data_IF_495284868807
#
_entry.id   IF_495284868807
#
_cell.length_a   1.000
_cell.length_b   1.000
_cell.length_c   1.000
_cell.angle_alpha   90.00
_cell.angle_beta   90.00
_cell.angle_gamma   90.00
#
_symmetry.space_group_name_H-M   'P 1'
#
loop_
_entity.id
_entity.type
_entity.pdbx_description
1 polymer ?
#
# COMPACT_ATOMS: atom_id res chain seq x y z
N UNK A 1 30.44 -7.34 -9.05
CA UNK A 1 30.19 -8.10 -7.89
C UNK A 1 29.62 -7.58 -6.71
N UNK A 2 28.35 -8.01 -7.00
CA UNK A 2 27.30 -7.20 -5.67
C UNK A 2 27.58 -7.80 -4.36
N UNK A 3 27.77 -7.18 -3.15
CA UNK A 3 28.20 -7.17 -2.41
C UNK A 3 26.58 -8.07 -1.72
N UNK A 4 26.99 -9.04 -1.01
CA UNK A 4 25.43 -9.99 -0.38
C UNK A 4 24.39 -9.06 0.61
N UNK A 5 23.18 -8.35 -0.04
CA UNK A 5 22.56 -7.63 0.75
C UNK A 5 21.74 -8.37 1.47
N UNK A 6 21.48 -7.47 3.29
CA UNK A 6 20.51 -8.56 3.95
C UNK A 6 18.98 -9.05 3.39
N UNK A 7 18.36 -8.60 2.75
CA UNK A 7 16.66 -8.35 2.85
C UNK A 7 16.86 -9.10 1.64
N UNK A 8 15.58 -10.27 1.54
CA UNK A 8 14.92 -10.62 0.29
C UNK A 8 13.77 -11.40 1.15
N UNK A 9 12.73 -12.03 -0.38
CA UNK A 9 11.71 -12.05 0.08
C UNK A 9 11.51 -13.57 0.91
N UNK A 10 12.52 -14.03 0.88
CA UNK A 10 13.44 -15.34 1.34
C UNK A 10 13.18 -15.38 2.16
N UNK A 11 13.74 -14.54 3.11
CA UNK A 11 13.98 -14.16 4.47
C UNK A 11 12.72 -13.45 5.33
N UNK A 12 11.88 -12.73 4.39
CA UNK A 12 10.43 -12.53 5.14
C UNK A 12 9.53 -13.28 4.87
N UNK A 13 9.44 -14.84 4.03
CA UNK A 13 8.90 -15.87 4.39
C UNK A 13 9.27 -16.25 5.60
N UNK A 14 10.71 -16.70 5.92
CA UNK A 14 10.99 -17.28 7.76
C UNK A 14 10.74 -16.95 8.57
N UNK A 15 10.73 -15.13 8.54
CA UNK A 15 10.46 -14.21 9.39
C UNK A 15 8.61 -14.65 9.72
N UNK A 16 8.01 -14.22 9.04
CA UNK A 16 6.67 -14.44 8.60
C UNK A 16 6.35 -15.97 9.40
N UNK A 17 6.96 -16.96 8.87
CA UNK A 17 6.56 -17.77 9.56
C UNK A 17 6.50 -18.27 11.00
N UNK A 18 7.68 -17.91 11.59
CA UNK A 18 8.14 -17.80 12.67
C UNK A 18 7.04 -16.62 13.67
N UNK A 19 6.66 -16.05 13.04
CA UNK A 19 5.80 -15.00 13.63
C UNK A 19 4.22 -15.74 13.80
N UNK A 20 3.59 -16.30 12.77
CA UNK A 20 2.70 -17.71 12.51
C UNK A 20 2.62 -18.58 13.70
N UNK A 21 3.87 -19.01 13.52
CA UNK A 21 3.64 -19.97 14.98
C UNK A 21 3.96 -19.79 16.38
N UNK A 22 4.09 -18.13 16.56
CA UNK A 22 3.91 -17.56 17.81
C UNK A 22 2.68 -17.27 17.92
N UNK A 23 1.96 -16.01 17.06
CA UNK A 23 1.02 -15.52 17.17
C UNK A 23 -0.47 -16.16 16.42
N UNK A 24 -0.05 -17.20 15.63
CA UNK A 24 -1.25 -17.49 14.54
C UNK A 24 -1.74 -16.98 14.15
N UNK A 25 -2.96 -16.85 13.75
CA UNK A 25 -3.86 -16.08 12.95
C UNK A 25 -3.99 -14.72 13.40
N UNK A 26 -3.64 -13.93 14.36
CA UNK A 26 -3.26 -13.08 14.69
C UNK A 26 -1.78 -12.15 13.93
N UNK A 27 -1.35 -12.88 13.65
CA UNK A 27 -0.29 -11.89 12.55
C UNK A 27 -1.47 -11.66 10.73
N UNK A 28 -0.91 -10.44 10.77
CA UNK A 28 -1.47 -9.70 10.13
C UNK A 28 -0.23 -9.07 8.97
N UNK A 29 -0.13 -9.47 7.70
CA UNK A 29 0.99 -9.25 6.92
C UNK A 29 0.50 -8.21 5.50
N UNK A 30 0.92 -7.43 5.45
CA UNK A 30 0.40 -6.03 4.35
C UNK A 30 2.04 -5.93 3.87
N UNK A 31 1.37 -5.67 2.73
CA UNK A 31 2.70 -5.41 1.32
C UNK A 31 2.06 -3.61 0.49
N UNK A 32 3.15 -3.00 0.96
CA UNK A 32 2.81 -1.26 0.69
C UNK A 32 3.33 -1.08 -1.08
N UNK A 33 3.02 -2.01 -1.28
CA UNK A 33 3.43 -1.68 -3.00
C UNK A 33 4.87 -1.83 -3.74
N UNK A 34 4.83 -1.54 -5.03
CA UNK A 34 6.38 -1.46 -5.36
C UNK A 34 6.78 -2.87 -5.96
N UNK A 35 5.51 -4.01 -5.94
CA UNK A 35 6.33 -4.87 -6.20
C UNK A 35 6.63 -5.42 -7.05
N UNK A 36 5.87 -4.99 -8.44
CA UNK A 36 6.38 -5.47 -9.81
C UNK A 36 7.39 -5.10 -10.37
N UNK A 37 8.61 -4.57 -9.85
CA UNK A 37 8.97 -3.58 -10.11
C UNK A 37 10.98 -4.36 -9.39
N UNK A 38 12.38 -3.84 -10.16
CA UNK A 38 13.29 -4.42 -9.28
C UNK A 38 14.48 -5.32 -9.58
N UNK A 39 14.01 -6.34 -10.34
CA UNK A 39 14.85 -7.57 -10.73
C UNK A 39 14.82 -8.25 -11.89
N UNK A 40 15.46 -8.58 -12.81
CA UNK A 40 15.08 -9.07 -13.80
C UNK A 40 14.18 -10.43 -14.22
N UNK A 41 14.15 -10.73 -13.26
CA UNK A 41 12.98 -11.64 -12.92
C UNK A 41 11.53 -11.31 -12.78
N UNK A 42 11.33 -10.16 -12.25
CA UNK A 42 9.96 -9.09 -12.26
C UNK A 42 9.72 -9.16 -13.97
N UNK A 43 10.93 -8.48 -14.44
CA UNK A 43 11.05 -7.64 -15.70
C UNK A 43 10.51 -9.07 -16.74
N UNK A 44 11.21 -9.77 -16.58
CA UNK A 44 10.64 -11.35 -17.72
C UNK A 44 9.20 -11.86 -17.27
N UNK A 45 8.95 -11.68 -16.02
CA UNK A 45 7.26 -12.19 -15.74
C UNK A 45 6.41 -11.20 -15.97
N UNK A 46 6.56 -9.75 -16.55
CA UNK A 46 6.07 -8.80 -16.88
C UNK A 46 5.73 -8.11 -18.35
N UNK A 47 6.75 -8.79 -18.71
CA UNK A 47 7.15 -8.10 -20.38
C UNK A 47 7.63 -9.35 -21.80
N UNK A 48 8.15 -10.82 -20.77
CA UNK A 48 8.47 -11.37 -22.28
C UNK A 48 7.61 -12.90 -21.38
N UNK A 49 7.27 -13.10 -20.54
CA UNK A 49 6.66 -14.46 -20.34
C UNK A 49 5.37 -13.82 -19.65
N UNK A 50 4.62 -13.20 -20.42
CA UNK A 50 2.92 -12.72 -20.08
C UNK A 50 1.77 -13.69 -20.14
N UNK A 51 2.24 -15.10 -20.75
CA UNK A 51 1.26 -15.95 -20.82
C UNK A 51 0.93 -16.43 -19.57
N UNK A 52 1.90 -16.90 -18.98
CA UNK A 52 2.16 -17.46 -17.24
C UNK A 52 1.88 -16.78 -16.36
N UNK A 53 1.33 -17.31 -14.97
CA UNK A 53 1.16 -16.75 -14.07
C UNK A 53 2.43 -15.36 -13.73
N UNK A 54 1.80 -14.46 -13.28
CA UNK A 54 3.15 -13.38 -12.74
C UNK A 54 3.42 -13.49 -11.59
N UNK A 55 4.78 -13.88 -11.14
CA UNK A 55 5.48 -14.15 -10.77
C UNK A 55 5.94 -13.26 -8.98
N UNK A 56 5.03 -12.47 -9.34
CA UNK A 56 4.88 -11.06 -7.63
C UNK A 56 3.46 -12.04 -7.37
N UNK A 57 2.37 -12.31 -7.98
CA UNK A 57 1.48 -12.71 -7.50
C UNK A 57 1.74 -13.97 -6.71
N UNK A 58 2.35 -14.99 -7.95
CA UNK A 58 2.60 -16.17 -7.11
C UNK A 58 3.45 -15.91 -5.43
N UNK A 59 4.46 -15.39 -5.42
CA UNK A 59 5.19 -14.92 -4.15
C UNK A 59 4.22 -14.42 -3.11
N UNK A 60 3.33 -13.51 -3.62
CA UNK A 60 2.35 -12.56 -2.51
C UNK A 60 1.38 -13.98 -2.30
N UNK A 61 1.09 -14.73 -2.83
CA UNK A 61 -0.03 -15.87 -2.64
C UNK A 61 0.51 -16.82 -2.04
N UNK A 62 1.65 -17.18 -2.08
CA UNK A 62 2.53 -17.98 -1.40
C UNK A 62 2.84 -17.57 0.11
N UNK A 63 3.08 -16.18 0.50
CA UNK A 63 3.47 -15.71 1.71
C UNK A 63 2.00 -15.69 2.33
N UNK A 64 0.69 -15.63 1.92
CA UNK A 64 -0.65 -15.37 2.18
C UNK A 64 -0.42 -13.97 2.86
N UNK A 65 -0.35 -12.63 1.81
CA UNK A 65 -0.57 -11.24 2.56
C UNK A 65 -2.28 -10.93 2.97
N UNK A 66 -2.73 -10.46 3.73
CA UNK A 66 -3.74 -10.37 4.37
C UNK A 66 -4.22 -9.02 3.30
N UNK A 67 -3.58 -7.75 2.83
CA UNK A 67 -3.68 -7.05 1.88
C UNK A 67 -2.78 -6.30 1.07
N UNK A 68 -2.88 -5.85 -0.23
CA UNK A 68 -1.36 -4.86 -0.42
C UNK A 68 -1.76 -3.79 -1.08
N UNK A 69 -1.05 -2.51 -0.88
CA UNK A 69 -1.22 -1.23 -1.70
C UNK A 69 -0.69 -1.11 -3.15
N UNK A 70 -1.25 -0.81 -4.00
CA UNK A 70 -0.65 -0.67 -5.59
C UNK A 70 0.25 0.84 -5.36
N UNK A 71 1.38 0.66 -5.89
CA UNK A 71 2.54 1.62 -5.67
C UNK A 71 2.50 2.39 -7.02
N UNK A 72 3.82 3.25 -7.45
CA UNK A 72 4.19 3.99 -8.62
C UNK A 72 5.06 3.28 -9.77
N UNK A 73 5.63 2.21 -9.09
CA UNK A 73 6.40 1.78 -9.88
C UNK A 73 5.41 0.07 -10.15
N UNK A 74 4.36 0.00 -9.95
CA UNK A 74 3.04 -0.84 -9.50
C UNK A 74 2.25 -0.74 -11.41
N UNK A 75 2.20 0.72 -11.16
CA UNK A 75 1.65 1.54 -12.20
C UNK A 75 2.52 1.73 -13.43
N UNK A 76 3.85 1.85 -13.37
CA UNK A 76 4.41 2.17 -14.17
C UNK A 76 5.10 0.80 -15.23
N UNK A 77 4.62 -0.25 -15.21
CA UNK A 77 4.15 -1.60 -15.90
C UNK A 77 2.95 -1.62 -16.45
N UNK A 78 2.37 -0.56 -16.73
CA UNK A 78 0.95 -0.26 -17.46
C UNK A 78 -0.02 -1.38 -17.23
N UNK A 79 -1.43 -1.05 -17.91
CA UNK A 79 -2.33 -1.90 -17.46
C UNK A 79 -2.29 -3.40 -17.88
N UNK A 80 -1.56 -3.98 -18.95
CA UNK A 80 -1.76 -4.86 -19.64
C UNK A 80 -0.73 -5.98 -18.08
N UNK A 81 0.02 -5.63 -17.77
CA UNK A 81 1.12 -6.12 -16.70
C UNK A 81 0.02 -6.06 -15.26
N UNK A 82 -0.11 -4.79 -14.63
CA UNK A 82 -0.69 -4.76 -13.34
C UNK A 82 -2.02 -4.80 -13.30
N UNK A 83 -3.06 -4.99 -14.05
CA UNK A 83 -4.27 -5.29 -13.96
C UNK A 83 -4.45 -7.06 -14.01
N UNK A 84 -3.44 -7.77 -14.78
CA UNK A 84 -3.39 -8.92 -14.57
C UNK A 84 -2.77 -9.81 -13.21
N UNK A 85 -1.65 -8.79 -12.88
CA UNK A 85 -1.39 -9.11 -11.64
C UNK A 85 -2.50 -8.96 -10.25
N UNK A 86 -3.50 -7.67 -10.24
CA UNK A 86 -4.48 -7.45 -9.38
C UNK A 86 -5.16 -8.77 -9.59
N UNK A 87 -5.75 -9.16 -11.29
CA UNK A 87 -6.16 -10.10 -11.18
C UNK A 87 -6.04 -11.64 -10.53
N UNK A 88 -4.53 -11.95 -10.40
CA UNK A 88 -4.00 -13.25 -10.16
C UNK A 88 -3.84 -12.89 -8.34
N UNK A 89 -3.62 -12.12 -7.71
CA UNK A 89 -3.61 -12.21 -6.41
C UNK A 89 -5.10 -12.63 -5.31
N UNK A 90 -4.75 -13.42 -4.28
CA UNK A 90 -5.50 -13.44 -3.20
C UNK A 90 -6.17 -12.77 -2.63
N UNK A 91 -5.26 -11.67 -1.87
CA UNK A 91 -5.81 -10.37 -1.46
C UNK A 91 -5.79 -9.16 -1.95
N UNK A 92 -6.99 -8.55 -0.84
CA UNK A 92 -7.42 -7.08 -1.65
C UNK A 92 -5.83 -6.52 -2.20
N UNK A 93 -5.70 -5.76 -3.31
CA UNK A 93 -5.04 -4.59 -3.69
C UNK A 93 -5.96 -3.27 -3.45
N UNK A 94 -5.59 -2.34 -2.61
CA UNK A 94 -6.06 -1.57 -2.12
C UNK A 94 -5.42 0.42 -3.15
N UNK A 95 -6.43 1.28 -3.42
CA UNK A 95 -5.91 2.31 -3.75
C UNK A 95 -7.09 3.34 -3.90
N UNK A 96 -7.54 3.78 -2.57
CA UNK A 96 -8.62 4.58 -2.07
C UNK A 96 -8.99 5.57 -3.25
N UNK A 97 -7.99 6.18 -3.60
CA UNK A 97 -7.60 7.71 -4.20
C UNK A 97 -7.40 7.59 -5.61
N UNK A 98 -7.25 5.88 -6.34
CA UNK A 98 -7.27 5.74 -7.46
C UNK A 98 -8.83 5.60 -8.81
N UNK A 99 -9.10 6.53 -8.92
CA UNK A 99 -10.22 6.63 -9.49
C UNK A 99 -10.60 5.93 -11.42
N UNK A 100 -11.19 5.06 -11.48
CA UNK A 100 -11.58 4.87 -12.56
C UNK A 100 -11.79 6.17 -13.48
N UNK A 101 -11.73 6.97 -14.38
CA UNK A 101 -12.39 8.47 -15.19
C UNK A 101 -13.78 7.86 -15.51
N UNK A 102 -14.33 6.48 -15.73
CA UNK A 102 -15.58 6.01 -16.57
C UNK A 102 -16.43 6.04 -15.51
N UNK A 103 -16.39 5.50 -14.65
CA UNK A 103 -17.40 4.81 -13.46
C UNK A 103 -17.44 6.02 -11.92
N UNK A 104 -16.24 6.90 -12.18
CA UNK A 104 -16.16 7.92 -10.89
C UNK A 104 -16.06 7.35 -9.76
N UNK A 105 -15.70 6.06 -9.49
CA UNK A 105 -15.54 4.73 -8.28
C UNK A 105 -13.92 4.54 -8.53
N UNK A 106 -13.82 4.34 -7.43
CA UNK A 106 -12.49 3.80 -7.27
C UNK A 106 -11.93 2.40 -7.90
N UNK A 107 -10.81 2.11 -8.82
CA UNK A 107 -10.27 1.73 -9.41
C UNK A 107 -9.84 0.10 -9.15
N UNK A 108 -9.50 0.14 -7.46
CA UNK A 108 -8.86 -0.88 -6.83
C UNK A 108 -10.05 -0.86 -5.67
N UNK A 109 -10.34 -1.81 -4.57
CA UNK A 109 -10.90 -1.86 -3.56
C UNK A 109 -10.40 -0.45 -2.53
N UNK A 110 -10.83 0.58 -2.30
CA UNK A 110 -10.64 1.37 -1.20
C UNK A 110 -9.71 1.03 0.43
N UNK A 111 -10.85 0.03 0.34
CA UNK A 111 -10.57 -0.65 1.78
C UNK A 111 -10.54 -1.95 2.14
N UNK A 112 -10.10 -2.62 3.30
CA UNK A 112 -10.84 -3.92 3.52
C UNK A 112 -10.95 -3.96 4.90
N UNK A 113 -11.61 -5.03 5.41
CA UNK A 113 -11.61 -5.26 6.99
C UNK A 113 -11.47 -6.42 7.29
N UNK A 114 -10.29 -6.72 8.23
CA UNK A 114 -9.64 -8.16 8.41
C UNK A 114 -10.27 -7.99 10.06
N UNK A 115 -10.40 -9.36 10.52
CA UNK A 115 -11.09 -9.67 11.64
C UNK A 115 -10.06 -10.85 12.44
N UNK A 116 -9.77 -10.23 13.60
CA UNK A 116 -8.93 -10.73 14.44
C UNK A 116 -9.44 -11.08 15.88
N UNK A 117 -9.82 -12.21 16.46
CA UNK A 117 -10.22 -12.29 18.09
C UNK A 117 -10.89 -11.05 18.33
N UNK A 118 -12.24 -11.07 17.32
CA UNK A 118 -13.06 -10.30 17.59
C UNK A 118 -13.10 -8.59 17.19
N UNK A 119 -11.75 -8.26 17.05
CA UNK A 119 -11.37 -6.45 16.74
C UNK A 119 -11.28 -6.71 14.77
N UNK A 120 -11.98 -5.56 14.56
CA UNK A 120 -12.48 -5.16 13.09
C UNK A 120 -11.52 -4.45 13.15
N UNK A 121 -10.62 -4.54 12.40
CA UNK A 121 -9.58 -3.38 11.50
C UNK A 121 -9.65 -3.39 10.00
N UNK A 122 -9.45 -1.92 10.10
CA UNK A 122 -9.63 -1.36 8.44
C UNK A 122 -8.74 -1.08 7.62
N UNK A 123 -8.45 -1.78 6.96
CA UNK A 123 -7.15 -1.50 6.21
C UNK A 123 -7.46 -0.39 5.07
N UNK A 124 -6.87 0.96 5.04
CA UNK A 124 -6.90 2.45 4.02
C UNK A 124 -6.26 2.06 2.95
N UNK A 125 -5.93 1.95 2.17
CA UNK A 125 -4.67 1.79 0.74
C UNK A 125 -4.93 3.40 0.01
N UNK A 126 -3.44 3.91 0.00
CA UNK A 126 -3.63 5.22 -1.03
C UNK A 126 -2.44 5.33 -1.92
N UNK A 127 -1.96 6.12 -2.80
CA UNK A 127 -1.18 6.34 -3.49
C UNK A 127 -0.76 7.22 -3.43
N UNK A 128 0.79 7.74 -3.76
CA UNK A 128 0.98 9.29 -4.16
C UNK A 128 -0.34 9.49 -5.44
N UNK A 129 -0.49 11.09 -5.57
CA UNK A 129 -0.80 11.34 -6.59
C UNK A 129 0.08 11.96 -7.96
N UNK A 130 1.33 12.14 -7.42
CA UNK A 130 2.07 12.71 -8.15
C UNK A 130 2.76 11.67 -9.49
N UNK A 131 1.87 10.68 -9.72
CA UNK A 131 1.81 9.38 -10.88
C UNK A 131 1.87 10.67 -12.63
N UNK A 132 0.94 11.06 -12.60
CA UNK A 132 0.98 11.65 -13.94
C UNK A 132 2.55 12.94 -14.27
N UNK A 133 3.43 13.32 -12.82
CA UNK A 133 4.65 14.14 -13.34
C UNK A 133 5.62 13.07 -13.91
N UNK A 134 5.73 11.94 -13.88
CA UNK A 134 6.52 10.65 -13.95
C UNK A 134 6.66 9.69 -14.95
N UNK A 135 5.52 9.31 -15.37
CA UNK A 135 4.75 8.40 -15.73
C UNK A 135 4.05 8.71 -17.16
N UNK A 136 3.95 8.29 -18.40
CA UNK A 136 3.30 8.62 -19.70
C UNK A 136 2.08 7.89 -19.48
N UNK A 137 0.92 8.60 -19.84
CA UNK A 137 -0.32 8.54 -19.58
C UNK A 137 -1.00 7.18 -20.37
N UNK A 138 -0.46 6.74 -21.17
CA UNK A 138 -0.78 5.62 -21.69
C UNK A 138 -0.79 4.58 -20.73
N UNK A 139 0.26 4.48 -19.66
CA UNK A 139 0.76 3.57 -18.45
C UNK A 139 -0.41 3.42 -17.81
N UNK A 140 -1.28 4.60 -16.95
CA UNK A 140 -2.47 4.42 -16.44
C UNK A 140 -3.51 5.67 -17.06
N UNK A 141 -3.90 5.31 -18.93
CA UNK A 141 -4.74 5.43 -19.13
C UNK A 141 -6.63 5.37 -18.76
N UNK A 142 -7.24 6.33 -18.65
CA UNK A 142 -8.54 6.26 -17.86
C UNK A 142 -8.77 6.47 -16.15
N UNK A 143 -7.54 6.40 -15.63
CA UNK A 143 -7.24 6.68 -14.20
C UNK A 143 -7.15 7.79 -13.70
N UNK A 144 -7.49 8.60 -12.68
CA UNK A 144 -7.21 10.08 -12.27
C UNK A 144 -6.67 9.87 -10.42
N UNK A 145 -5.46 10.44 -10.13
CA UNK A 145 -5.50 9.97 -8.88
C UNK A 145 -5.84 11.82 -8.27
N UNK A 146 -6.24 11.40 -7.33
CA UNK A 146 -7.23 12.33 -6.15
C UNK A 146 -5.91 12.84 -4.91
N UNK A 147 -6.45 13.85 -4.19
CA UNK A 147 -5.63 14.57 -3.18
C UNK A 147 -5.77 13.31 -2.10
N UNK A 148 -4.36 13.06 -1.32
CA UNK A 148 -4.60 12.15 -0.59
C UNK A 148 -4.98 12.45 1.18
N UNK A 149 -5.11 13.44 1.44
CA UNK A 149 -5.65 14.05 2.89
C UNK A 149 -7.09 13.54 2.87
N UNK A 150 -7.58 14.63 1.81
CA UNK A 150 -9.02 14.63 1.75
C UNK A 150 -9.78 12.82 1.24
N UNK A 151 -9.04 12.44 0.35
CA UNK A 151 -8.92 10.94 0.31
C UNK A 151 -9.41 10.15 1.34
N UNK A 152 -8.64 10.54 2.61
CA UNK A 152 -8.45 9.61 3.67
C UNK A 152 -9.46 10.17 4.77
N UNK A 153 -9.90 11.48 4.55
CA UNK A 153 -10.88 11.86 5.33
C UNK A 153 -12.05 11.21 5.38
N UNK A 154 -12.05 11.17 3.48
CA UNK A 154 -13.69 10.54 2.82
C UNK A 154 -13.50 8.88 4.10
N UNK A 155 -12.38 8.07 3.35
CA UNK A 155 -12.22 6.81 3.87
C UNK A 155 -12.59 6.11 5.34
N UNK A 156 -11.50 6.87 6.07
CA UNK A 156 -11.77 6.86 7.54
C UNK A 156 -13.25 6.79 8.14
N UNK A 157 -13.57 8.39 7.30
CA UNK A 157 -15.32 8.48 7.49
C UNK A 157 -16.36 7.24 7.62
N UNK A 158 -15.87 6.73 6.43
CA UNK A 158 -16.70 5.53 6.48
C UNK A 158 -16.48 4.14 6.71
N UNK A 159 -15.00 4.17 7.40
CA UNK A 159 -14.64 3.10 8.23
C UNK A 159 -14.95 2.94 9.45
N UNK A 160 -14.97 4.01 9.77
CA UNK A 160 -15.61 4.33 11.53
C UNK A 160 -17.13 4.21 11.22
N UNK A 161 -18.05 5.17 10.77
CA UNK A 161 -19.46 5.28 10.45
C UNK A 161 -20.44 4.12 10.22
N UNK A 162 -19.65 3.77 9.14
CA UNK A 162 -20.68 2.88 8.23
C UNK A 162 -19.92 1.20 8.83
N UNK A 163 -18.78 0.60 8.52
CA UNK A 163 -18.02 0.01 8.64
C UNK A 163 -17.84 -0.53 10.05
N UNK A 164 -17.83 0.69 11.18
CA UNK A 164 -17.90 0.10 12.60
C UNK A 164 -16.03 -0.46 13.41
N UNK A 165 -15.63 0.04 12.23
CA UNK A 165 -13.99 -0.47 12.74
C UNK A 165 -13.57 -0.25 14.16
N UNK A 166 -12.92 -0.96 14.86
CA UNK A 166 -11.77 -0.81 15.88
C UNK A 166 -10.55 0.15 16.00
N UNK A 167 -10.02 -0.77 14.86
CA UNK A 167 -8.76 -0.48 14.15
C UNK A 167 -9.06 0.61 13.24
N UNK A 168 -8.04 1.14 12.73
CA UNK A 168 -7.77 2.12 11.41
C UNK A 168 -6.63 2.01 10.62
N UNK A 169 -5.81 1.42 10.22
CA UNK A 169 -4.81 1.26 9.81
C UNK A 169 -4.67 2.08 8.26
N UNK A 170 -3.70 3.05 8.11
CA UNK A 170 -3.24 3.68 6.44
C UNK A 170 -2.17 3.00 6.09
N UNK A 171 -2.50 2.45 4.97
CA UNK A 171 -1.55 1.40 4.09
C UNK A 171 -1.31 2.53 2.86
N UNK A 172 -0.19 3.27 3.20
CA UNK A 172 -0.44 4.74 1.93
C UNK A 172 1.07 4.16 1.07
N UNK A 173 1.59 4.04 0.01
CA UNK A 173 2.55 4.28 -1.46
C UNK A 173 2.53 5.21 -1.12
N UNK A 174 3.09 6.41 -0.36
CA UNK A 174 3.91 8.06 -0.33
C UNK A 174 4.96 7.97 0.31
N UNK A 175 5.39 8.76 0.68
CA UNK A 175 6.51 9.61 1.34
C UNK A 175 6.44 10.02 2.57
N UNK A 176 7.40 10.21 3.72
CA UNK A 176 7.04 10.89 4.74
C UNK A 176 5.89 12.08 4.49
N UNK A 177 7.05 12.95 3.88
CA UNK A 177 6.69 14.19 3.43
C UNK A 177 7.12 14.62 2.35
N UNK A 178 6.38 15.97 1.86
CA UNK A 178 6.90 17.07 0.87
C UNK A 178 7.25 16.52 -0.49
N UNK A 179 7.97 16.42 -0.89
CA UNK A 179 8.20 16.24 -2.69
C UNK A 179 7.51 17.01 -3.59
N UNK A 180 7.44 16.79 -4.68
CA UNK A 180 6.14 17.59 -5.58
C UNK A 180 5.11 17.82 -5.16
N UNK A 181 4.89 19.04 -4.73
CA UNK A 181 4.02 19.86 -3.90
C UNK A 181 3.43 20.72 -4.87
N UNK A 182 1.91 20.99 -5.00
CA UNK A 182 1.34 22.02 -6.36
C UNK A 182 0.10 22.19 -5.10
N UNK A 183 -0.69 23.58 -6.02
CA UNK A 183 -2.10 23.51 -4.51
C UNK A 183 -2.88 22.75 -4.43
N UNK A 184 -3.09 21.02 -4.96
CA UNK A 184 -3.68 20.39 -5.62
C UNK A 184 -3.39 19.18 -5.16
N UNK A 185 -2.01 18.63 -4.87
CA UNK A 185 -1.76 17.88 -4.00
C UNK A 185 -0.12 18.16 -3.48
N UNK A 186 0.24 17.25 -2.07
CA UNK A 186 1.38 16.97 -1.82
C UNK A 186 1.65 15.38 -2.72
N UNK A 187 3.03 15.59 -3.23
CA UNK A 187 3.46 13.46 -3.36
C UNK A 187 3.24 12.80 -1.96
N UNK A 188 4.12 13.31 -0.63
CA UNK A 188 4.51 12.30 0.44
C UNK A 188 3.48 13.53 1.32
N UNK A 189 3.00 12.48 1.47
CA UNK A 189 2.04 13.21 2.62
C UNK A 189 1.41 12.18 3.86
N UNK A 190 2.32 11.43 4.08
CA UNK A 190 1.96 10.43 5.60
C UNK A 190 1.91 10.99 6.65
N UNK A 191 2.42 11.88 6.81
CA UNK A 191 2.24 12.71 8.05
C UNK A 191 1.71 13.62 8.48
N UNK A 192 1.10 14.12 7.39
CA UNK A 192 0.16 15.23 7.53
C UNK A 192 -1.20 14.57 7.22
N UNK A 193 -1.45 13.06 6.78
CA UNK A 193 -2.53 12.56 6.85
C UNK A 193 -2.48 12.19 8.33
N UNK A 194 -1.46 11.75 9.00
CA UNK A 194 -1.44 11.60 10.48
C UNK A 194 -1.60 12.34 11.58
N UNK A 195 -1.22 13.23 10.94
CA UNK A 195 -1.79 14.49 12.06
C UNK A 195 -3.13 15.53 11.54
N UNK A 196 -3.62 14.82 10.26
CA UNK A 196 -4.68 16.10 9.91
C UNK A 196 -6.47 15.29 10.26
N UNK A 197 -5.86 13.94 9.98
CA UNK A 197 -7.06 12.94 9.62
C UNK A 197 -7.29 11.88 11.14
N UNK A 198 -8.52 12.16 11.88
CA UNK A 198 -8.77 12.29 12.59
C UNK A 198 -8.96 10.44 12.55
N UNK A 199 -8.85 9.63 13.58
CA UNK A 199 -9.60 7.77 13.64
C UNK A 199 -8.55 6.88 13.07
N UNK A 200 -7.56 7.27 12.35
CA UNK A 200 -6.38 6.82 12.31
C UNK A 200 -5.66 6.25 13.53
N UNK A 201 -5.04 5.14 13.54
CA UNK A 201 -4.39 4.28 14.88
C UNK A 201 -3.22 3.92 14.26
N UNK A 202 -2.51 3.56 13.18
CA UNK A 202 -1.40 3.36 12.58
C UNK A 202 -1.33 3.79 11.13
N UNK A 203 -0.38 4.69 10.87
CA UNK A 203 -0.03 4.80 9.66
C UNK A 203 1.46 4.22 8.59
N UNK A 204 1.43 3.17 8.09
CA UNK A 204 2.44 2.24 7.25
C UNK A 204 2.41 3.21 6.08
N UNK A 205 3.68 3.28 5.44
CA UNK A 205 4.35 4.12 4.50
C UNK A 205 4.86 3.54 4.08
N UNK A 206 5.82 4.51 2.78
CA UNK A 206 6.67 4.05 2.00
C UNK A 206 7.20 4.45 0.72
N UNK A 207 8.02 4.47 -0.49
CA UNK A 207 8.02 5.43 -1.59
C UNK A 207 9.48 6.03 -1.59
N UNK A 208 9.79 6.73 -0.31
CA UNK A 208 10.70 7.85 -0.28
C UNK A 208 12.24 6.99 0.39
N UNK A 209 11.77 5.73 0.51
CA UNK A 209 13.17 4.65 0.81
C UNK A 209 13.74 4.91 2.24
N UNK A 210 12.82 6.03 3.24
CA UNK A 210 13.65 6.55 3.97
C UNK A 210 12.89 6.25 5.85
N UNK A 211 13.69 5.28 5.86
CA UNK A 211 13.53 4.86 7.48
C UNK A 211 12.71 5.94 8.55
N UNK A 212 11.72 5.45 8.89
CA UNK A 212 10.76 5.89 9.77
C UNK A 212 10.37 5.68 10.94
N UNK A 213 10.04 5.89 12.24
CA UNK A 213 9.23 5.07 13.65
C UNK A 213 8.93 6.37 14.50
N UNK A 214 7.99 6.72 14.21
CA UNK A 214 7.75 7.45 15.73
C UNK A 214 5.93 7.60 15.96
N UNK A 215 5.50 7.55 17.05
CA UNK A 215 4.28 8.20 17.41
C UNK A 215 3.84 9.62 17.60
N UNK A 216 2.92 9.97 16.39
CA UNK A 216 2.61 11.53 16.34
C UNK A 216 1.27 11.48 17.36
N UNK A 217 1.18 12.96 17.55
CA UNK A 217 -0.34 13.50 18.34
C UNK A 217 -0.87 13.97 16.64
N UNK A 218 -1.92 13.53 16.67
CA UNK A 218 -3.43 13.75 16.19
C UNK A 218 -3.61 15.70 15.94
N UNK A 219 -4.27 15.87 15.48
CA UNK A 219 -5.00 17.21 15.74
C UNK A 219 -6.22 17.07 16.61
N UNK A 220 -6.43 15.79 16.71
CA UNK A 220 -8.15 15.45 17.53
C UNK A 220 -7.54 15.00 18.95
N UNK A 221 -5.77 14.99 19.26
CA UNK A 221 -5.15 14.57 20.41
C UNK A 221 -4.77 12.78 20.71
N UNK A 222 -5.57 12.50 19.51
CA UNK A 222 -5.08 10.83 19.59
C UNK A 222 -3.64 10.27 18.85
N UNK A 223 -3.28 9.90 19.59
CA UNK A 223 -1.57 8.79 18.99
C UNK A 223 -1.80 8.38 17.82
N UNK A 224 -1.10 8.80 16.83
CA UNK A 224 -1.00 7.84 16.05
C UNK A 224 0.36 7.59 15.54
N UNK A 225 0.61 5.65 15.61
CA UNK A 225 1.89 5.67 15.18
C UNK A 225 2.14 5.27 13.53
N UNK A 226 3.12 5.86 12.86
CA UNK A 226 3.70 5.85 12.39
C UNK A 226 5.11 5.37 11.60
N UNK A 227 5.03 4.56 11.01
CA UNK A 227 5.88 3.32 10.42
C UNK A 227 6.63 3.65 8.80
N UNK A 228 7.90 3.64 8.58
CA UNK A 228 8.56 3.51 7.00
C UNK A 228 9.58 2.35 7.37
N UNK A 229 9.21 0.96 6.44
CA UNK A 229 10.42 0.22 6.69
C UNK A 229 11.53 0.35 6.48
N UNK A 230 11.55 1.25 4.81
CA UNK A 230 12.50 1.45 3.91
C UNK A 230 12.86 0.31 3.42
N UNK A 231 11.89 -0.10 2.57
CA UNK A 231 11.94 -1.17 1.98
C UNK A 231 12.10 -2.80 2.46
N UNK A 232 12.10 -2.77 3.98
CA UNK A 232 12.68 -3.70 4.68
C UNK A 232 11.20 -4.30 5.57
N UNK A 233 11.07 -5.33 5.68
CA UNK A 233 9.98 -6.14 6.43
C UNK A 233 10.30 -5.17 8.23
N UNK A 234 9.02 -4.50 8.70
CA UNK A 234 8.75 -4.35 10.33
C UNK A 234 7.66 -4.89 10.83
N UNK A 235 7.53 -5.05 11.95
CA UNK A 235 6.64 -5.61 13.12
C UNK A 235 6.13 -4.50 13.82
N UNK A 236 5.03 -4.47 14.57
CA UNK A 236 4.02 -3.11 14.32
C UNK A 236 3.40 -4.18 16.02
#
# INVERSE_FOLDING_TARGET
NRKPQSGSLARVSSYVKRLRQTFGKNVILLENGDILQGQPLSYFSNYIDTLNHNIAADVTNYLGYDAQAIGNHDVETGHRCYDKWIDEINCPVLGANIIDMQTGKPYVKPYTIIKRDGVRIGILGLITPAIPNWLPQDLWSGLRFEEMVSSAQKWVKVLHEKEKTDVIVGLFHCGKEGGITTPNYMENAALSIAREVAGLNVVLFGHDHTRYCETLTAKSGQPVVCLDPANNAMTV
#
